data_IF_456200654817
#
_entry.id   IF_456200654817
#
_cell.length_a   1.000
_cell.length_b   1.000
_cell.length_c   1.000
_cell.angle_alpha   90.00
_cell.angle_beta   90.00
_cell.angle_gamma   90.00
#
_symmetry.space_group_name_H-M   'P 1'
#
loop_
_entity.id
_entity.type
_entity.pdbx_description
1 polymer ?
#
# COMPACT_ATOMS: atom_id res chain seq x y z
N UNK A 1 -14.40 9.27 8.85
CA UNK A 1 -13.65 8.36 8.64
C UNK A 1 -14.08 7.92 7.25
N UNK A 2 -15.03 7.82 6.88
CA UNK A 2 -15.40 6.85 5.58
C UNK A 2 -15.24 8.26 4.40
N UNK A 3 -15.27 9.26 4.70
CA UNK A 3 -14.84 10.41 3.40
C UNK A 3 -13.40 10.52 3.80
N UNK A 4 -12.87 10.46 4.71
CA UNK A 4 -11.17 10.44 4.18
C UNK A 4 -10.38 9.04 3.56
N UNK A 5 -11.18 8.01 4.09
CA UNK A 5 -10.22 6.98 3.15
C UNK A 5 -10.35 6.74 1.72
N UNK A 6 -11.69 7.31 1.51
CA UNK A 6 -12.09 7.21 -0.30
C UNK A 6 -11.10 9.06 -0.91
N UNK A 7 -10.99 9.63 0.01
CA UNK A 7 -9.52 10.40 -0.68
C UNK A 7 -8.28 10.29 -0.27
N UNK A 8 -8.21 9.18 0.72
CA UNK A 8 -6.71 8.65 0.99
C UNK A 8 -6.16 7.66 -0.47
N UNK A 9 -7.23 7.28 -1.10
CA UNK A 9 -7.50 6.15 -1.95
C UNK A 9 -7.82 6.49 -3.18
N UNK A 10 -8.26 7.65 -3.21
CA UNK A 10 -8.57 8.38 -4.63
C UNK A 10 -7.78 7.72 -6.19
N UNK A 11 -6.66 7.56 -5.84
CA UNK A 11 -5.83 7.03 -6.88
C UNK A 11 -5.51 5.95 -7.06
N UNK A 12 -5.83 4.65 -6.44
CA UNK A 12 -5.73 3.06 -6.06
C UNK A 12 -7.37 2.76 -7.17
N UNK A 13 -7.03 1.78 -7.39
CA UNK A 13 -8.45 1.08 -7.55
C UNK A 13 -8.39 0.03 -6.29
N UNK A 14 -9.92 -0.43 -5.69
CA UNK A 14 -10.24 -1.29 -4.37
C UNK A 14 -11.40 -1.42 -4.65
N UNK A 15 -11.50 -2.79 -4.31
CA UNK A 15 -12.82 -3.29 -3.63
C UNK A 15 -13.61 -1.59 -1.82
N UNK A 16 -14.44 -1.26 -2.21
CA UNK A 16 -14.65 -0.97 -1.33
C UNK A 16 -15.23 -1.43 0.33
N UNK A 17 -15.12 -2.56 0.39
CA UNK A 17 -15.88 -3.42 1.43
C UNK A 17 -14.26 -4.06 1.46
N UNK A 18 -13.19 -4.21 0.77
CA UNK A 18 -12.07 -5.05 1.67
C UNK A 18 -11.34 -3.92 2.51
N UNK A 19 -10.79 -4.35 3.59
CA UNK A 19 -9.53 -3.57 4.57
C UNK A 19 -8.99 -2.68 3.37
N UNK A 20 -7.99 -1.94 4.35
CA UNK A 20 -6.42 -1.37 3.51
C UNK A 20 -5.55 -1.78 4.52
N UNK A 21 -4.22 -2.32 3.65
CA UNK A 21 -3.03 -2.94 4.32
C UNK A 21 -1.87 -0.81 4.13
N UNK A 22 -1.36 -1.41 5.50
CA UNK A 22 0.13 -0.41 5.97
C UNK A 22 0.73 -1.98 5.78
N UNK A 23 1.96 -1.51 5.02
CA UNK A 23 2.86 -2.66 5.58
C UNK A 23 4.26 -2.25 4.36
N UNK A 24 5.62 -2.36 4.93
CA UNK A 24 6.67 -2.80 4.37
C UNK A 24 7.91 -3.11 5.11
N UNK A 25 9.38 -2.83 4.84
CA UNK A 25 10.31 -3.15 6.00
C UNK A 25 10.23 -2.24 7.01
N UNK A 26 10.70 -2.77 7.83
CA UNK A 26 10.77 -2.43 9.18
C UNK A 26 11.79 -0.93 9.40
N UNK A 27 13.14 -1.07 8.36
CA UNK A 27 14.05 -0.11 8.19
C UNK A 27 14.18 0.51 6.83
N UNK A 28 14.47 1.21 6.92
CA UNK A 28 15.24 1.66 5.18
C UNK A 28 16.38 1.89 4.89
N UNK A 29 16.73 0.90 4.25
CA UNK A 29 18.24 0.10 4.28
C UNK A 29 18.81 0.03 2.61
N UNK A 30 18.30 0.26 2.20
CA UNK A 30 18.68 0.11 0.42
C UNK A 30 17.39 0.83 -0.51
N UNK A 31 17.45 1.37 -1.76
CA UNK A 31 16.33 1.87 -2.29
C UNK A 31 16.02 0.88 -3.21
N UNK A 32 16.35 0.27 -3.74
CA UNK A 32 16.73 -1.10 -4.90
C UNK A 32 15.72 -2.10 -4.23
N UNK A 33 16.01 -2.80 -2.73
CA UNK A 33 15.31 -3.72 -1.77
C UNK A 33 13.78 -2.92 -1.51
N UNK A 34 14.09 -1.72 -1.15
CA UNK A 34 12.41 -0.83 -0.93
C UNK A 34 11.27 -0.35 -1.79
N UNK A 35 11.99 -0.67 -3.12
CA UNK A 35 11.38 -0.67 -4.50
C UNK A 35 10.75 -1.80 -4.78
N UNK A 36 11.87 -2.96 -4.54
CA UNK A 36 11.09 -4.39 -4.93
C UNK A 36 10.49 -4.42 -3.79
N UNK A 37 9.92 -4.42 -2.84
CA UNK A 37 9.21 -5.26 -1.86
C UNK A 37 7.89 -4.02 -2.26
N UNK A 38 8.13 -2.69 -2.28
CA UNK A 38 6.84 -1.79 -2.70
C UNK A 38 6.19 -2.33 -4.02
N UNK A 39 7.09 -2.56 -5.13
CA UNK A 39 6.48 -3.26 -6.23
C UNK A 39 5.21 -4.48 -6.29
N UNK A 40 6.43 -5.38 -5.15
CA UNK A 40 5.43 -6.81 -5.06
C UNK A 40 4.37 -6.31 -4.44
N UNK A 41 4.21 -5.62 -3.35
CA UNK A 41 2.90 -5.77 -2.23
C UNK A 41 2.16 -5.18 -3.31
N UNK A 42 2.58 -3.70 -3.84
CA UNK A 42 1.41 -2.73 -4.33
C UNK A 42 0.65 -3.92 -5.51
N UNK A 43 1.60 -4.90 -6.45
CA UNK A 43 0.62 -5.77 -7.63
C UNK A 43 -0.41 -6.56 -7.11
N UNK A 44 0.12 -6.82 -5.61
CA UNK A 44 -0.74 -8.13 -5.14
C UNK A 44 -1.98 -7.49 -4.56
N UNK A 45 -1.88 -5.92 -3.96
CA UNK A 45 -3.14 -5.86 -3.51
C UNK A 45 -3.75 -5.31 -4.52
N UNK A 46 -3.40 -4.63 -5.41
CA UNK A 46 -3.76 -4.33 -6.65
C UNK A 46 -4.63 -5.00 -7.54
N UNK A 47 -4.11 -6.49 -7.27
CA UNK A 47 -4.38 -7.89 -7.86
C UNK A 47 -6.06 -8.16 -7.07
N UNK A 48 -5.69 -7.68 -5.82
CA UNK A 48 -6.73 -8.03 -4.99
C UNK A 48 -7.91 -7.14 -4.36
N UNK A 49 -7.93 -6.11 -5.31
CA UNK A 49 -8.95 -5.00 -4.78
C UNK A 49 -8.35 -4.19 -3.46
N UNK A 50 -7.16 -4.56 -2.69
CA UNK A 50 -6.73 -4.26 -1.73
C UNK A 50 -6.20 -2.74 -1.57
N UNK A 51 -6.63 -1.51 -0.61
CA UNK A 51 -5.73 -0.44 -0.66
C UNK A 51 -4.36 -0.63 0.06
N UNK A 52 -3.41 0.06 -0.50
CA UNK A 52 -1.64 -0.27 0.11
C UNK A 52 -1.37 1.08 0.55
N UNK A 53 -0.59 1.13 1.56
CA UNK A 53 0.52 2.08 1.88
C UNK A 53 1.23 1.08 2.11
N UNK A 54 2.19 1.64 1.53
CA UNK A 54 3.83 1.16 2.13
C UNK A 54 4.35 2.10 2.85
N UNK A 55 4.98 1.72 4.01
CA UNK A 55 5.66 1.87 5.30
C UNK A 55 7.07 1.68 5.73
N UNK A 56 7.93 2.28 5.70
CA UNK A 56 9.45 1.78 5.95
C UNK A 56 9.76 2.77 7.35
N UNK A 57 10.54 2.52 7.85
CA UNK A 57 10.95 3.58 9.42
C UNK A 57 12.95 4.61 8.73
N UNK A 58 13.01 5.28 9.35
CA UNK A 58 14.26 5.45 9.86
C UNK A 58 14.67 5.06 10.92
#
# INVERSE_FOLDING_TARGET
>A
MQNFLKELFQGQPYDSRSFFLIAGPCVVEDEALLMTIAERVSGLCNALGIPYIFKASY
#
